data_IF_236627036127
#
_entry.id   IF_236627036127
#
_cell.length_a   1.000
_cell.length_b   1.000
_cell.length_c   1.000
_cell.angle_alpha   90.00
_cell.angle_beta   90.00
_cell.angle_gamma   90.00
#
_symmetry.space_group_name_H-M   'P 1'
#
loop_
_entity.id
_entity.type
_entity.pdbx_description
1 polymer ?
#
# COMPACT_ATOMS: atom_id res chain seq x y z
N UNK A 1 -3.93 -13.04 14.35
CA UNK A 1 -5.01 -13.28 14.82
C UNK A 1 -5.85 -13.72 13.57
N UNK A 2 -6.14 -14.82 13.83
CA UNK A 2 -7.22 -15.78 13.05
C UNK A 2 -8.90 -14.93 13.22
N UNK A 3 -9.37 -14.88 12.04
CA UNK A 3 -10.48 -13.94 11.93
C UNK A 3 -11.00 -14.96 10.42
N UNK A 4 -12.76 -14.91 10.63
CA UNK A 4 -13.01 -15.47 9.28
C UNK A 4 -13.25 -14.66 8.46
N UNK A 5 -13.62 -14.93 7.09
CA UNK A 5 -13.03 -14.22 5.82
C UNK A 5 -14.26 -13.25 5.28
N UNK A 6 -14.17 -12.41 5.50
CA UNK A 6 -15.56 -11.39 4.57
C UNK A 6 -16.03 -11.58 3.47
N UNK A 7 -17.68 -11.88 3.93
CA UNK A 7 -18.20 -13.10 2.30
C UNK A 7 -18.01 -14.11 2.46
N UNK A 8 -16.82 -15.14 2.88
CA UNK A 8 -16.49 -16.09 2.41
C UNK A 8 -16.70 -17.09 3.95
N UNK A 9 -18.17 -17.36 3.86
CA UNK A 9 -18.15 -18.32 5.87
C UNK A 9 -17.18 -19.64 5.27
N UNK A 10 -16.89 -20.11 6.90
CA UNK A 10 -16.15 -21.15 6.62
C UNK A 10 -14.33 -20.94 6.70
N UNK A 11 -13.86 -19.94 5.98
CA UNK A 11 -12.93 -19.81 5.15
C UNK A 11 -12.08 -18.70 6.52
N UNK A 12 -10.69 -18.91 7.12
CA UNK A 12 -9.84 -17.56 7.92
C UNK A 12 -8.59 -17.55 7.55
N UNK A 13 -8.46 -15.84 7.99
CA UNK A 13 -7.26 -15.53 7.58
C UNK A 13 -6.61 -15.26 9.03
N UNK A 14 -5.44 -15.18 8.93
CA UNK A 14 -4.61 -14.90 9.76
C UNK A 14 -3.82 -13.72 8.89
N UNK A 15 -4.43 -12.59 9.58
CA UNK A 15 -3.71 -11.21 9.43
C UNK A 15 -2.45 -10.96 9.78
N UNK A 16 -2.22 -11.33 10.51
CA UNK A 16 -0.69 -11.15 10.96
C UNK A 16 0.24 -11.57 10.03
N UNK A 17 -0.03 -12.86 9.65
CA UNK A 17 1.23 -13.85 8.84
C UNK A 17 0.65 -13.53 7.25
N UNK A 18 -0.44 -13.33 7.28
CA UNK A 18 -1.37 -12.88 5.66
C UNK A 18 -1.27 -14.25 5.38
N UNK A 19 -2.07 -15.42 5.61
CA UNK A 19 -2.12 -16.49 5.40
C UNK A 19 -3.93 -16.91 5.59
N UNK A 20 -4.47 -17.95 4.30
CA UNK A 20 -5.48 -18.23 4.81
C UNK A 20 -5.82 -19.34 5.07
N UNK A 21 -6.53 -19.67 5.42
CA UNK A 21 -7.29 -21.40 5.52
C UNK A 21 -8.83 -21.72 5.07
N UNK A 22 -8.55 -22.72 5.12
CA UNK A 22 -9.20 -23.38 4.20
C UNK A 22 -10.76 -23.83 5.12
N UNK A 23 -11.85 -24.31 5.35
CA UNK A 23 -13.25 -24.84 5.69
C UNK A 23 -12.45 -25.86 6.82
N UNK A 24 -11.61 -26.76 6.57
CA UNK A 24 -11.02 -27.86 7.41
C UNK A 24 -9.84 -27.67 8.17
N UNK A 25 -9.64 -26.18 8.66
CA UNK A 25 -8.73 -25.18 8.85
C UNK A 25 -7.30 -25.72 8.33
N UNK A 26 -7.17 -26.26 7.27
CA UNK A 26 -5.94 -26.43 6.28
C UNK A 26 -5.59 -25.31 5.59
N UNK A 27 -4.40 -25.10 5.87
CA UNK A 27 -3.55 -23.36 5.45
C UNK A 27 -3.57 -24.00 4.06
N UNK A 28 -4.51 -22.47 3.57
CA UNK A 28 -4.31 -22.98 1.80
C UNK A 28 -3.02 -22.62 0.53
N UNK A 29 -2.82 -23.51 -0.32
CA UNK A 29 -1.62 -23.65 -0.95
C UNK A 29 -1.50 -22.03 -1.68
N UNK A 30 -0.60 -21.07 -1.69
CA UNK A 30 -0.32 -19.86 -2.09
C UNK A 30 0.05 -20.35 -4.22
N UNK A 31 -0.62 -19.54 -5.18
CA UNK A 31 -0.39 -19.88 -6.15
C UNK A 31 0.28 -18.40 -6.75
N UNK A 32 1.55 -18.07 -7.14
CA UNK A 32 1.96 -17.38 -7.71
C UNK A 32 1.44 -16.82 -9.36
N UNK A 33 1.09 -15.82 -9.83
CA UNK A 33 0.65 -15.27 -10.79
C UNK A 33 1.81 -14.68 -11.15
N UNK A 34 1.45 -14.59 -12.69
CA UNK A 34 2.76 -13.37 -13.59
C UNK A 34 2.94 -12.55 -12.98
N UNK A 35 1.63 -11.97 -12.57
CA UNK A 35 1.81 -10.44 -12.26
C UNK A 35 2.87 -10.21 -11.02
N UNK A 36 3.39 -11.47 -10.30
CA UNK A 36 3.65 -11.70 -8.95
C UNK A 36 3.06 -11.77 -7.82
N UNK A 37 1.65 -11.22 -8.12
CA UNK A 37 0.58 -11.37 -6.95
C UNK A 37 0.61 -13.06 -6.07
N UNK A 38 -0.14 -13.43 -5.19
CA UNK A 38 -0.40 -14.65 -4.62
C UNK A 38 -1.91 -14.57 -4.50
N UNK A 39 -2.39 -15.48 -5.25
CA UNK A 39 -4.03 -16.22 -5.01
C UNK A 39 -4.43 -17.10 -4.19
N UNK A 40 -5.09 -17.86 -3.82
CA UNK A 40 -5.72 -18.86 -3.10
C UNK A 40 -7.25 -19.04 -4.01
N UNK A 41 -7.44 -20.60 -3.99
CA UNK A 41 -8.77 -20.90 -4.25
C UNK A 41 -10.08 -20.94 -3.16
N UNK A 42 -10.78 -19.96 -3.28
CA UNK A 42 -12.05 -19.83 -2.29
C UNK A 42 -13.22 -20.16 -2.85
N UNK A 43 -14.08 -21.09 -2.67
CA UNK A 43 -15.14 -20.96 -3.03
C UNK A 43 -15.28 -21.53 -4.55
N UNK A 44 -14.34 -22.39 -5.13
CA UNK A 44 -13.91 -22.82 -6.26
C UNK A 44 -13.81 -21.24 -6.81
N UNK A 45 -13.38 -20.69 -6.93
CA UNK A 45 -12.99 -19.04 -7.09
C UNK A 45 -11.65 -18.66 -6.63
N UNK A 46 -10.46 -17.88 -7.78
CA UNK A 46 -9.00 -17.71 -7.41
C UNK A 46 -9.40 -16.14 -6.79
N UNK A 47 -9.08 -16.29 -5.83
CA UNK A 47 -8.89 -14.86 -5.42
C UNK A 47 -7.25 -14.15 -4.78
N UNK A 48 -7.29 -13.03 -4.70
CA UNK A 48 -5.56 -12.19 -4.29
C UNK A 48 -5.99 -12.55 -2.94
N UNK A 49 -4.77 -12.96 -2.01
CA UNK A 49 -4.31 -13.22 -0.66
C UNK A 49 -4.48 -11.46 -0.19
N UNK A 50 -3.63 -10.96 -0.68
CA UNK A 50 -3.87 -9.17 -0.15
C UNK A 50 -5.12 -8.80 -0.27
N UNK A 51 -6.17 -9.06 -1.30
CA UNK A 51 -7.26 -8.30 -0.91
C UNK A 51 -8.37 -9.15 0.23
N UNK A 52 -7.94 -10.72 0.32
CA UNK A 52 -8.54 -11.26 1.17
C UNK A 52 -8.62 -10.62 2.40
N UNK A 53 -7.23 -10.49 2.64
CA UNK A 53 -6.80 -9.59 4.48
C UNK A 53 -7.71 -8.36 4.28
N UNK A 54 -6.84 -7.71 3.02
CA UNK A 54 -7.58 -6.33 3.33
C UNK A 54 -9.23 -6.12 3.84
N UNK A 55 -9.88 -6.41 3.14
CA UNK A 55 -11.44 -6.75 3.05
C UNK A 55 -12.13 -7.30 4.51
N UNK A 56 -11.10 -8.47 4.65
CA UNK A 56 -11.80 -9.36 5.61
C UNK A 56 -11.28 -7.79 7.28
N UNK A 57 -10.08 -7.81 7.27
CA UNK A 57 -9.93 -6.33 8.12
C UNK A 57 -10.73 -4.99 8.30
N UNK A 58 -10.94 -4.83 7.21
CA UNK A 58 -11.85 -3.06 7.09
C UNK A 58 -13.34 -3.77 6.94
N UNK A 59 -13.73 -4.90 6.75
CA UNK A 59 -15.29 -5.37 6.30
C UNK A 59 -15.76 -4.36 5.19
N UNK A 60 -14.73 -4.55 4.73
CA UNK A 60 -14.91 -3.54 3.38
C UNK A 60 -14.24 -4.35 2.08
N UNK A 61 -15.18 -4.24 0.80
CA UNK A 61 -14.53 -4.84 -0.40
C UNK A 61 -13.58 -3.22 -1.34
N UNK A 62 -13.28 -2.15 -0.48
CA UNK A 62 -12.55 -1.30 -0.95
C UNK A 62 -13.01 -0.93 -2.35
N UNK A 63 -14.46 -0.13 -2.80
CA UNK A 63 -15.13 -0.02 -3.73
C UNK A 63 -14.11 0.97 -4.43
N UNK A 64 -13.71 0.51 -5.84
CA UNK A 64 -12.94 1.88 -6.61
C UNK A 64 -11.61 2.21 -6.22
N UNK A 65 -10.88 1.17 -5.06
CA UNK A 65 -9.68 1.46 -4.42
C UNK A 65 -8.65 0.12 -5.01
N UNK A 66 -7.65 0.15 -4.83
CA UNK A 66 -6.59 -0.63 -5.16
C UNK A 66 -5.91 -1.17 -3.43
N UNK A 67 -5.68 -2.40 -3.61
CA UNK A 67 -4.52 -2.71 -2.85
C UNK A 67 -3.48 -2.38 -3.07
N UNK A 68 -2.41 -1.62 -2.18
CA UNK A 68 -1.21 -1.30 -2.10
C UNK A 68 -0.22 -2.31 -1.08
N UNK A 69 0.83 -2.62 -1.62
CA UNK A 69 1.63 -3.09 -0.59
C UNK A 69 2.82 -2.21 0.05
N UNK A 70 2.73 -1.37 0.77
CA UNK A 70 3.60 -0.43 1.64
C UNK A 70 4.87 -0.71 1.33
N UNK A 71 5.92 -1.72 1.36
CA UNK A 71 7.06 -2.09 0.77
C UNK A 71 7.86 -2.66 -0.51
N UNK A 72 6.43 -2.28 -1.58
CA UNK A 72 6.41 -2.53 -2.74
C UNK A 72 6.96 -4.42 -2.88
N UNK A 73 6.44 -5.21 -1.55
CA UNK A 73 7.09 -6.92 -2.01
C UNK A 73 5.73 -7.11 -2.10
N UNK A 74 5.28 -8.01 -3.26
CA UNK A 74 3.95 -8.32 -3.77
C UNK A 74 3.48 -9.78 -2.66
N UNK A 75 4.53 -9.99 -2.30
CA UNK A 75 4.78 -11.56 -1.27
C UNK A 75 4.36 -11.30 0.01
N UNK A 76 4.48 -9.70 0.59
CA UNK A 76 4.61 -9.43 2.22
C UNK A 76 2.72 -9.39 2.12
N UNK A 77 1.88 -10.21 2.46
CA UNK A 77 0.24 -9.77 2.77
C UNK A 77 -0.04 -9.84 4.04
N UNK A 78 0.78 -9.32 4.99
CA UNK A 78 0.82 -9.13 6.36
C UNK A 78 0.04 -8.18 6.28
N UNK A 79 -1.24 -7.68 7.12
CA UNK A 79 -2.31 -6.79 7.06
C UNK A 79 -1.83 -5.65 7.28
N UNK A 80 -0.24 -5.68 8.52
CA UNK A 80 0.09 -4.28 8.27
C UNK A 80 1.14 -3.66 7.53
N UNK A 81 1.04 -4.65 6.39
CA UNK A 81 1.72 -3.72 4.95
C UNK A 81 1.05 -3.41 4.05
N UNK A 82 -0.39 -3.50 3.98
CA UNK A 82 -1.57 -3.51 3.20
C UNK A 82 -2.33 -1.93 3.46
N UNK A 83 -2.92 -1.56 2.74
CA UNK A 83 -3.51 -0.54 2.60
C UNK A 83 -4.50 0.04 1.40
N UNK A 84 -6.04 0.36 1.29
CA UNK A 84 -6.52 1.06 0.14
C UNK A 84 -5.85 2.32 -0.18
N UNK A 85 -5.62 2.32 -1.18
CA UNK A 85 -5.47 3.33 -2.47
C UNK A 85 -5.94 3.52 -3.55
N UNK A 86 -6.09 4.80 -4.01
CA UNK A 86 -6.72 5.14 -5.64
C UNK A 86 -5.94 4.50 -6.65
N UNK A 87 -5.98 4.46 -7.13
CA UNK A 87 -5.51 4.31 -8.82
C UNK A 87 -4.14 5.01 -8.98
N UNK A 88 -4.43 6.31 -8.64
CA UNK A 88 -3.81 7.79 -8.91
C UNK A 88 -2.14 7.50 -7.66
N UNK A 89 -2.92 7.27 -6.73
CA UNK A 89 -2.23 7.01 -5.45
C UNK A 89 -0.69 5.79 -5.37
N UNK A 90 -1.36 4.61 -5.84
CA UNK A 90 -0.85 3.33 -6.38
C UNK A 90 0.09 3.40 -7.27
N UNK A 91 -0.28 4.47 -8.45
CA UNK A 91 0.50 4.71 -9.56
C UNK A 91 2.02 5.76 -8.88
N UNK A 92 1.29 6.51 -8.21
CA UNK A 92 2.22 7.59 -8.06
C UNK A 92 3.11 6.71 -6.73
N UNK A 93 2.94 5.65 -5.63
CA UNK A 93 4.06 5.10 -5.16
C UNK A 93 4.76 4.12 -6.01
N UNK A 94 4.16 3.29 -6.95
CA UNK A 94 4.78 2.56 -7.89
C UNK A 94 6.22 3.75 -8.59
N UNK A 95 5.83 4.46 -8.90
CA UNK A 95 6.74 5.42 -9.29
C UNK A 95 8.10 6.06 -8.64
N UNK A 96 7.62 6.17 -7.06
CA UNK A 96 8.45 6.88 -5.98
C UNK A 96 9.24 5.66 -6.11
N UNK A 97 8.67 4.53 -5.76
CA UNK A 97 9.34 3.23 -4.72
C UNK A 97 10.18 2.68 -6.16
N UNK A 98 10.31 2.88 -7.20
CA UNK A 98 10.95 2.62 -8.85
C UNK A 98 10.75 1.36 -8.74
N UNK A 99 9.26 0.72 -8.74
CA UNK A 99 9.10 -0.40 -8.57
C UNK A 99 8.52 -0.26 -10.48
N UNK A 100 7.95 0.97 -11.09
CA UNK A 100 8.41 1.01 -12.55
C UNK A 100 9.45 1.71 -12.85
N UNK A 101 9.85 0.61 -14.07
CA UNK A 101 11.12 0.89 -14.69
C UNK A 101 10.95 2.24 -15.70
N UNK A 102 9.88 2.53 -15.68
CA UNK A 102 9.61 3.01 -17.26
C UNK A 102 9.33 4.54 -17.09
N UNK A 103 10.04 5.66 -15.79
CA UNK A 103 10.56 6.77 -16.07
C UNK A 103 11.85 7.14 -15.51
N UNK A 104 12.76 6.81 -16.12
CA UNK A 104 14.17 7.53 -15.79
C UNK A 104 14.12 9.00 -15.86
N UNK A 105 13.44 9.58 -15.26
CA UNK A 105 13.74 10.89 -14.47
C UNK A 105 15.05 11.35 -14.29
N UNK A 106 15.78 11.95 -15.16
CA UNK A 106 17.41 12.04 -15.07
C UNK A 106 17.16 13.05 -13.95
N UNK A 107 17.28 12.45 -12.81
CA UNK A 107 17.07 13.19 -11.29
C UNK A 107 18.60 14.58 -11.27
N UNK A 108 18.27 15.79 -11.64
CA UNK A 108 19.19 16.24 -11.16
C UNK A 108 19.47 16.65 -9.56
N UNK A 109 20.66 16.27 -9.58
CA UNK A 109 21.01 16.22 -7.73
C UNK A 109 20.53 17.78 -6.99
N UNK A 110 20.11 18.78 -7.74
CA UNK A 110 19.42 20.09 -6.74
C UNK A 110 18.48 20.57 -7.18
N UNK A 111 17.65 19.44 -7.19
CA UNK A 111 15.79 20.16 -7.30
C UNK A 111 15.43 20.04 -6.13
N UNK A 112 14.47 21.17 -5.76
CA UNK A 112 13.40 21.25 -4.76
C UNK A 112 12.11 20.18 -4.69
N UNK A 113 12.12 19.63 -3.74
CA UNK A 113 11.06 18.32 -3.59
C UNK A 113 9.75 18.88 -5.06
N UNK A 114 9.53 17.81 -5.58
CA UNK A 114 7.83 18.43 -6.76
C UNK A 114 6.71 18.60 -5.86
N UNK A 115 5.82 19.36 -6.34
CA UNK A 115 4.50 19.24 -5.39
C UNK A 115 4.17 17.64 -4.79
N UNK A 116 3.84 16.90 -5.76
CA UNK A 116 3.53 15.33 -5.94
C UNK A 116 4.49 14.60 -4.93
N UNK A 117 6.39 14.45 -4.87
CA UNK A 117 6.65 14.35 -3.32
C UNK A 117 6.08 15.33 -2.10
N UNK A 118 6.04 16.64 -2.15
CA UNK A 118 5.26 17.07 -0.68
C UNK A 118 3.98 15.92 -0.97
N UNK A 119 3.27 16.01 -1.80
CA UNK A 119 1.53 15.18 -1.43
C UNK A 119 2.36 13.90 -0.66
N UNK A 120 2.95 13.45 -1.56
CA UNK A 120 3.42 12.42 -0.55
C UNK A 120 4.05 12.10 0.95
N UNK A 121 4.57 12.62 1.06
CA UNK A 121 5.21 12.97 2.22
C UNK A 121 4.20 13.53 3.14
N UNK A 122 3.36 13.99 2.66
CA UNK A 122 1.89 14.59 4.02
C UNK A 122 1.32 13.23 3.68
N UNK A 123 0.57 12.21 3.13
CA UNK A 123 -0.13 11.18 2.98
C UNK A 123 0.38 10.67 4.01
N UNK A 124 2.14 10.06 3.98
CA UNK A 124 2.28 8.72 4.65
C UNK A 124 2.91 9.35 6.39
N UNK A 125 3.14 11.20 6.08
CA UNK A 125 2.85 11.58 7.85
C UNK A 125 1.30 10.93 8.43
N UNK A 126 0.32 11.94 7.17
CA UNK A 126 -1.26 11.56 8.18
C UNK A 126 -1.55 9.86 8.42
N UNK A 127 -0.78 8.93 7.97
CA UNK A 127 -1.07 7.93 7.93
C UNK A 127 0.08 7.16 9.50
N UNK A 128 0.47 7.72 10.23
CA UNK A 128 1.21 7.51 11.30
C UNK A 128 3.30 7.14 10.86
N UNK A 129 3.53 7.28 9.60
CA UNK A 129 4.35 6.83 9.18
C UNK A 129 6.20 7.89 10.03
N UNK A 130 6.82 7.14 10.36
CA UNK A 130 8.06 7.86 10.81
C UNK A 130 9.35 8.51 9.98
N UNK A 131 9.88 9.74 10.13
CA UNK A 131 10.87 10.19 8.93
C UNK A 131 11.79 8.89 8.64
N UNK A 132 12.03 7.73 9.08
CA UNK A 132 12.40 6.90 8.42
C UNK A 132 12.27 6.35 7.29
N UNK A 133 11.10 5.56 7.32
CA UNK A 133 10.01 5.03 6.74
C UNK A 133 10.21 6.19 5.25
N UNK A 134 9.98 7.50 5.39
CA UNK A 134 8.98 8.26 4.25
C UNK A 134 10.39 8.73 3.82
N UNK A 135 11.56 8.58 4.22
CA UNK A 135 12.95 8.42 3.57
C UNK A 135 13.36 7.29 2.66
N UNK A 136 12.93 6.14 2.75
CA UNK A 136 12.75 4.88 2.33
C UNK A 136 11.95 5.12 0.60
N UNK A 137 11.08 5.87 0.41
CA UNK A 137 9.68 6.29 -0.49
C UNK A 137 10.14 7.10 -0.97
N UNK A 138 10.89 8.37 -0.43
CA UNK A 138 11.07 9.71 -1.06
C UNK A 138 12.83 9.80 -0.51
N UNK A 139 13.33 9.15 -1.25
CA UNK A 139 14.96 9.30 -0.88
C UNK A 139 15.62 10.55 -1.10
N UNK A 140 15.04 11.54 -1.90
CA UNK A 140 15.83 12.82 -1.98
C UNK A 140 15.07 13.83 -1.20
N UNK A 141 14.04 13.76 0.39
CA UNK A 141 13.69 14.26 1.05
C UNK A 141 14.66 13.76 2.26
N UNK A 142 15.04 14.97 2.93
CA UNK A 142 16.19 15.12 3.54
C UNK A 142 15.07 15.19 5.29
N UNK A 143 15.50 15.27 6.72
CA UNK A 143 14.75 14.43 7.45
C UNK A 143 14.23 16.01 7.91
N UNK A 144 14.77 17.30 7.51
CA UNK A 144 14.46 18.44 8.14
C UNK A 144 13.30 18.99 6.52
N UNK A 145 13.48 18.47 6.10
CA UNK A 145 12.20 18.84 4.80
C UNK A 145 10.81 17.63 5.24
N UNK A 146 11.50 16.61 5.54
CA UNK A 146 10.12 16.00 6.35
C UNK A 146 9.20 16.26 7.37
N UNK A 147 10.10 16.64 8.17
CA UNK A 147 9.80 17.66 9.32
C UNK A 147 8.91 18.82 8.97
N UNK A 148 9.66 19.42 8.03
CA UNK A 148 8.52 21.00 7.99
C UNK A 148 7.83 20.78 7.29
N UNK A 149 7.67 19.82 6.76
CA UNK A 149 6.12 18.94 5.05
C UNK A 149 5.38 19.27 6.44
N UNK A 150 5.54 18.02 7.13
CA UNK A 150 4.94 17.23 8.12
C UNK A 150 4.10 18.33 9.25
N UNK A 151 4.56 19.21 9.41
CA UNK A 151 4.48 20.17 10.55
C UNK A 151 3.96 21.87 9.13
N UNK A 152 3.75 21.59 8.15
CA UNK A 152 2.83 22.56 7.37
C UNK A 152 4.10 23.52 7.47
N UNK A 153 5.31 23.47 7.87
CA UNK A 153 6.25 25.04 7.99
C UNK A 153 7.47 25.03 6.64
N UNK A 154 6.51 24.26 5.84
CA UNK A 154 7.28 24.98 3.99
C UNK A 154 6.48 24.34 3.42
N UNK A 155 6.38 24.25 1.70
CA UNK A 155 5.98 24.37 0.71
C UNK A 155 4.15 24.29 1.08
N UNK A 156 3.66 25.43 1.82
CA UNK A 156 2.70 25.41 2.07
C UNK A 156 1.49 26.03 0.90
N UNK A 157 1.94 26.41 -0.69
CA UNK A 157 1.41 26.71 -1.60
C UNK A 157 1.08 25.25 -2.38
N UNK A 158 1.89 23.96 -1.58
CA UNK A 158 0.62 22.56 -2.53
C UNK A 158 -0.33 22.46 -1.88
N UNK A 159 -1.64 22.52 -2.22
CA UNK A 159 -2.38 22.07 -1.96
C UNK A 159 -2.76 20.42 -2.03
N UNK A 160 -3.39 19.81 -1.00
CA UNK A 160 -3.98 18.18 -0.95
C UNK A 160 -4.89 18.36 -1.87
N UNK A 161 -5.15 17.06 -2.76
CA UNK A 161 -5.79 16.82 -3.56
C UNK A 161 -7.31 16.45 -3.09
N UNK A 162 -6.90 17.28 -2.09
CA UNK A 162 -9.06 16.58 -1.01
C UNK A 162 -10.03 17.85 -1.84
N UNK A 163 -9.63 18.38 -2.75
CA UNK A 163 -10.97 19.13 -3.44
C UNK A 163 -11.32 18.74 -5.12
N UNK A 164 -11.87 17.49 -5.05
CA UNK A 164 -12.55 17.19 -5.92
C UNK A 164 -14.25 17.35 -5.77
N UNK A 165 -14.76 18.06 -5.91
CA UNK A 165 -16.53 17.86 -5.96
C UNK A 165 -16.65 16.54 -6.95
#
# INVERSE_FOLDING_TARGET
MLVELFNNKGYYADLDNGIIYGTRGQKLIPCKTYNGYYTVTVNNKRQKIHRLILTTATQSNGEGLQVNHKDGNKANNKLSNLEWVSAKENTYHAEITGLRTHIQTKVRKDRKLTDDEVRLIRHYSSLGWNTRQIKEICPKANPKNIYAIKNNLSYKAVKDNTEVN
#
